data_IF_565562944997
#
_entry.id   IF_565562944997
#
_cell.length_a   1.000
_cell.length_b   1.000
_cell.length_c   1.000
_cell.angle_alpha   90.00
_cell.angle_beta   90.00
_cell.angle_gamma   90.00
#
_symmetry.space_group_name_H-M   'P 1'
#
loop_
_entity.id
_entity.type
_entity.pdbx_description
1 polymer ?
#
# COMPACT_ATOMS: atom_id res chain seq x y z
N UNK A 1 -11.84 1.47 0.21
CA UNK A 1 -12.56 1.64 -0.75
C UNK A 1 -12.00 1.96 -2.04
N UNK A 2 -10.96 2.71 -2.11
CA UNK A 2 -10.33 3.13 -3.06
C UNK A 2 -9.49 1.93 -4.32
N UNK A 3 -9.29 0.93 -3.52
CA UNK A 3 -9.06 -0.59 -4.33
C UNK A 3 -10.14 -1.05 -4.82
N UNK A 4 -11.60 -0.97 -4.63
CA UNK A 4 -12.42 -1.06 -5.31
C UNK A 4 -13.06 -0.72 -6.16
N UNK A 5 -12.67 0.72 -6.11
CA UNK A 5 -13.09 1.75 -7.34
C UNK A 5 -12.24 1.44 -8.31
N UNK A 6 -10.68 1.31 -8.19
CA UNK A 6 -9.77 1.21 -9.03
C UNK A 6 -10.11 -0.09 -9.89
N UNK A 7 -10.45 -1.30 -9.37
CA UNK A 7 -11.02 -2.81 -9.93
C UNK A 7 -12.29 -2.38 -10.75
N UNK A 8 -12.99 -1.69 -10.35
CA UNK A 8 -14.40 -1.02 -11.22
C UNK A 8 -13.93 -0.41 -12.21
N UNK A 9 -13.20 0.94 -12.09
CA UNK A 9 -12.57 1.55 -13.10
C UNK A 9 -12.20 0.30 -14.31
N UNK A 10 -11.14 -0.43 -13.78
CA UNK A 10 -10.15 -1.17 -14.59
C UNK A 10 -11.44 -1.95 -15.52
N UNK A 11 -12.36 -2.62 -14.95
CA UNK A 11 -13.42 -3.40 -15.25
C UNK A 11 -14.32 -2.49 -16.59
N UNK A 12 -14.02 -1.71 -16.38
CA UNK A 12 -15.25 -0.34 -17.55
C UNK A 12 -14.35 -0.24 -18.33
N UNK A 13 -13.31 -0.25 -18.46
CA UNK A 13 -11.82 -0.38 -19.59
C UNK A 13 -12.05 -1.54 -19.97
N UNK A 14 -12.75 -2.60 -20.01
CA UNK A 14 -12.09 -3.80 -20.47
C UNK A 14 -10.89 -4.76 -20.23
N UNK A 15 -10.21 -4.19 -18.68
CA UNK A 15 -9.30 -4.94 -18.28
C UNK A 15 -9.83 -5.96 -17.50
N UNK A 16 -9.03 -7.11 -17.13
CA UNK A 16 -9.02 -7.92 -16.17
C UNK A 16 -8.36 -7.47 -15.17
N UNK A 17 -8.88 -7.87 -13.71
CA UNK A 17 -8.26 -8.16 -12.51
C UNK A 17 -8.31 -9.39 -11.68
N UNK A 18 -7.32 -10.12 -12.04
CA UNK A 18 -6.01 -9.52 -11.75
C UNK A 18 -5.03 -9.51 -13.06
N UNK A 19 -5.24 -10.46 -14.34
CA UNK A 19 -4.88 -10.78 -15.32
C UNK A 19 -3.82 -9.74 -16.38
N UNK A 20 -4.88 -8.32 -16.27
CA UNK A 20 -3.99 -7.15 -17.04
C UNK A 20 -3.54 -6.51 -16.27
N UNK A 21 -4.24 -6.08 -14.73
CA UNK A 21 -4.06 -5.05 -13.75
C UNK A 21 -3.83 -5.77 -12.34
N UNK A 22 -3.02 -6.13 -11.82
CA UNK A 22 -2.97 -6.08 -10.20
C UNK A 22 -3.54 -5.30 -9.37
N UNK A 23 -4.28 -5.08 -8.54
CA UNK A 23 -4.99 -4.15 -7.46
C UNK A 23 -4.16 -4.85 -6.12
N UNK A 24 -3.57 -4.01 -5.19
CA UNK A 24 -3.55 -4.74 -3.82
C UNK A 24 -4.45 -2.98 -3.04
N UNK A 25 -4.95 -3.76 -2.20
CA UNK A 25 -5.49 -2.20 -1.19
C UNK A 25 -4.73 -2.32 -0.19
N UNK A 26 -5.12 -1.51 1.49
CA UNK A 26 -4.65 -1.27 2.55
C UNK A 26 -5.93 -1.27 3.74
N UNK A 27 -5.87 -1.55 4.57
CA UNK A 27 -6.42 -1.75 5.96
C UNK A 27 -7.06 -3.14 6.13
N UNK A 28 -6.97 -3.78 5.19
CA UNK A 28 -7.54 -5.59 5.32
C UNK A 28 -8.62 -5.46 5.85
N UNK A 29 -9.68 -4.53 5.84
CA UNK A 29 -10.97 -4.76 6.55
C UNK A 29 -11.51 -6.37 6.15
N UNK A 30 -12.58 -6.58 6.81
CA UNK A 30 -12.55 -8.20 7.07
C UNK A 30 -14.09 -7.89 5.71
N UNK A 31 -14.41 -7.01 5.22
CA UNK A 31 -15.28 -7.64 3.96
C UNK A 31 -14.59 -7.82 2.69
N UNK A 32 -12.90 -7.52 2.84
CA UNK A 32 -11.90 -7.89 1.53
C UNK A 32 -11.71 -9.11 1.10
N UNK A 33 -11.92 -9.99 1.79
CA UNK A 33 -12.52 -11.41 1.70
C UNK A 33 -13.29 -11.96 0.57
N UNK A 34 -14.72 -10.88 0.84
CA UNK A 34 -15.88 -11.47 -0.13
C UNK A 34 -16.29 -10.49 -1.15
N UNK A 35 -15.21 -9.59 -1.53
CA UNK A 35 -14.93 -9.02 -3.01
C UNK A 35 -14.60 -9.91 -4.15
N UNK A 36 -15.29 -9.76 -5.05
CA UNK A 36 -15.00 -10.34 -6.40
C UNK A 36 -14.19 -9.75 -7.62
N UNK A 37 -13.13 -9.92 -7.71
CA UNK A 37 -11.69 -11.15 -6.96
C UNK A 37 -12.20 -10.72 -5.12
N UNK A 38 -11.22 -11.40 -4.09
CA UNK A 38 -10.92 -11.27 -2.85
C UNK A 38 -10.03 -10.11 -3.26
N UNK A 39 -9.52 -8.89 -2.61
CA UNK A 39 -9.14 -8.26 -2.76
C UNK A 39 -7.55 -8.57 -1.30
N UNK A 40 -6.33 -8.53 -2.38
CA UNK A 40 -5.41 -8.51 -1.85
C UNK A 40 -4.90 -7.21 -1.36
N UNK A 41 -4.66 -7.17 0.25
CA UNK A 41 -4.06 -6.19 1.03
C UNK A 41 -3.32 -6.19 2.19
N UNK A 42 -2.63 -4.90 2.17
CA UNK A 42 -1.95 -4.99 3.45
C UNK A 42 -2.67 -4.50 4.66
N UNK A 43 -2.22 -5.53 5.55
CA UNK A 43 -2.81 -5.24 6.86
C UNK A 43 -2.12 -4.95 7.77
N UNK A 44 -2.46 -4.27 8.90
CA UNK A 44 -1.68 -3.36 9.62
C UNK A 44 -2.37 -4.01 11.17
N UNK A 45 -1.24 -4.28 11.89
CA UNK A 45 -1.77 -4.69 13.16
C UNK A 45 -2.31 -3.43 14.63
N UNK A 46 -3.20 -3.39 13.82
CA UNK A 46 -3.98 -1.85 14.78
C UNK A 46 -4.03 -2.01 16.00
N UNK A 47 -4.20 -3.65 16.60
CA UNK A 47 -3.94 -3.60 18.12
C UNK A 47 -2.34 -3.15 18.93
N UNK A 48 -1.39 -3.84 18.02
CA UNK A 48 -0.06 -3.45 18.31
C UNK A 48 0.45 -1.80 18.11
N UNK A 49 -0.49 -1.24 17.09
CA UNK A 49 0.04 0.32 17.23
C UNK A 49 -0.83 1.21 17.91
N UNK A 50 -1.98 0.51 18.67
CA UNK A 50 -3.03 1.31 19.60
C UNK A 50 -2.15 0.76 20.99
N UNK A 51 -1.19 -0.37 21.02
CA UNK A 51 -0.81 -0.25 22.56
C UNK A 51 0.47 0.50 22.52
N UNK A 52 1.16 0.66 21.77
CA UNK A 52 2.49 1.57 21.34
C UNK A 52 2.10 2.43 21.66
N UNK A 53 0.82 3.21 21.13
CA UNK A 53 0.25 4.71 21.10
C UNK A 53 0.10 5.16 22.24
N UNK A 54 -0.88 4.22 22.73
CA UNK A 54 -0.80 4.41 24.42
C UNK A 54 0.13 4.66 25.44
N UNK A 55 1.43 3.39 24.95
CA UNK A 55 2.54 3.46 25.73
C UNK A 55 3.14 4.85 25.81
N UNK A 56 3.38 5.26 24.94
CA UNK A 56 3.88 6.49 23.97
C UNK A 56 3.55 7.56 24.79
N UNK A 57 2.33 8.09 24.60
CA UNK A 57 1.44 8.88 25.42
C UNK A 57 1.78 8.57 27.14
N UNK A 58 1.26 7.58 27.67
CA UNK A 58 1.44 7.22 28.96
C UNK A 58 3.09 7.57 29.25
N UNK A 59 3.86 7.21 28.56
CA UNK A 59 5.20 7.52 29.35
C UNK A 59 5.45 9.29 28.95
N UNK A 60 5.19 9.77 27.86
CA UNK A 60 5.34 11.37 28.02
C UNK A 60 4.31 12.12 29.00
N UNK A 61 3.75 11.79 29.50
CA UNK A 61 2.80 12.11 30.48
C UNK A 61 3.74 12.17 31.77
N UNK A 62 4.24 10.63 32.17
CA UNK A 62 5.25 10.25 33.05
C UNK A 62 6.78 11.24 32.90
N UNK A 63 6.65 12.11 32.26
CA UNK A 63 8.24 12.73 31.85
C UNK A 63 9.31 12.17 31.29
N UNK A 64 9.05 10.42 31.02
CA UNK A 64 10.15 9.36 30.50
C UNK A 64 10.01 9.48 29.05
N UNK A 65 11.42 10.05 28.61
CA UNK A 65 12.10 10.36 27.49
C UNK A 65 12.05 9.03 25.98
N UNK A 66 12.23 7.96 26.90
CA UNK A 66 12.22 6.28 25.94
C UNK A 66 11.64 6.01 25.34
N UNK A 67 10.23 7.20 25.61
CA UNK A 67 9.18 6.72 24.02
C UNK A 67 9.29 7.72 23.32
N UNK A 68 9.82 8.73 23.27
CA UNK A 68 10.00 9.73 22.52
C UNK A 68 10.79 9.27 21.31
N UNK A 69 10.07 8.70 19.96
CA UNK A 69 10.80 8.60 18.57
C UNK A 69 9.92 7.94 17.93
N UNK A 70 10.21 7.85 16.43
CA UNK A 70 9.23 7.21 15.35
C UNK A 70 9.38 5.67 15.59
N UNK A 71 8.63 4.77 15.45
CA UNK A 71 8.55 3.33 15.99
C UNK A 71 7.30 2.98 14.44
N UNK A 72 8.33 2.30 13.39
CA UNK A 72 7.59 1.56 12.66
C UNK A 72 7.01 0.41 13.06
N UNK A 73 5.87 0.62 12.82
CA UNK A 73 5.17 -1.21 12.40
C UNK A 73 5.25 -1.61 11.31
N UNK A 74 5.42 -2.53 10.93
CA UNK A 74 5.90 -3.68 9.51
C UNK A 74 4.31 -4.41 9.27
N UNK A 75 3.60 -3.69 8.49
CA UNK A 75 2.47 -4.07 7.84
C UNK A 75 2.84 -5.70 6.91
N UNK A 76 1.29 -6.47 7.24
CA UNK A 76 1.82 -8.11 6.37
C UNK A 76 0.84 -7.85 4.60
N UNK A 77 1.73 -8.51 4.28
CA UNK A 77 1.01 -8.56 2.74
C UNK A 77 -0.14 -9.90 2.63
N UNK A 78 -1.20 -9.87 2.93
CA UNK A 78 -2.39 -10.81 2.62
C UNK A 78 -2.71 -10.96 1.42
N UNK A 79 -2.14 -12.30 0.38
CA UNK A 79 -1.66 -12.09 -0.77
C UNK A 79 -3.81 -13.01 -0.99
N UNK A 80 -4.46 -12.28 -2.24
CA UNK A 80 -5.99 -13.17 -2.52
C UNK A 80 -5.69 -13.23 -4.21
N UNK A 81 -6.80 -12.64 -4.78
CA UNK A 81 -7.41 -13.14 -5.84
C UNK A 81 -7.15 -11.96 -7.31
N UNK A 82 -6.45 -10.84 -6.07
CA UNK A 82 -6.32 -8.89 -7.37
C UNK A 82 -5.24 -8.91 -7.46
N UNK A 83 -4.10 -9.97 -7.38
CA UNK A 83 -2.84 -10.11 -7.62
C UNK A 83 -2.38 -11.61 -8.31
N UNK A 84 -1.92 -11.32 -9.02
CA UNK A 84 -1.11 -12.04 -10.01
C UNK A 84 0.25 -11.78 -10.40
N UNK A 85 1.21 -12.67 -10.90
CA UNK A 85 2.75 -12.46 -11.69
C UNK A 85 2.56 -12.13 -12.51
N UNK A 86 3.67 -10.75 -12.67
CA UNK A 86 3.21 -9.82 -13.78
C UNK A 86 3.60 -10.79 -15.26
N UNK A 87 2.82 -10.21 -16.76
CA UNK A 87 3.00 -11.00 -17.68
C UNK A 87 4.19 -10.70 -18.59
N UNK A 88 5.84 -11.57 -18.11
CA UNK A 88 6.55 -10.81 -19.21
C UNK A 88 6.02 -10.39 -20.14
N UNK A 89 6.44 -8.81 -21.36
CA UNK A 89 5.95 -8.84 -22.39
C UNK A 89 6.95 -9.69 -22.63
N UNK A 90 6.66 -10.53 -23.95
CA UNK A 90 7.69 -10.49 -24.93
C UNK A 90 8.29 -9.08 -25.59
N UNK A 91 9.30 -9.01 -25.04
CA UNK A 91 9.90 -7.53 -25.70
C UNK A 91 9.89 -7.38 -27.10
N UNK A 92 9.12 -7.04 -27.82
CA UNK A 92 9.87 -6.85 -29.19
C UNK A 92 10.72 -5.65 -29.41
N UNK A 93 11.74 -6.00 -29.88
CA UNK A 93 13.35 -5.35 -29.55
C UNK A 93 13.52 -3.78 -30.24
N UNK A 94 11.73 -3.54 -30.72
CA UNK A 94 12.36 -2.04 -31.22
C UNK A 94 11.65 -1.04 -30.24
N UNK A 95 10.79 -2.21 -28.87
CA UNK A 95 9.89 -0.26 -28.22
C UNK A 95 10.91 -0.08 -27.41
N UNK A 96 11.80 -0.18 -27.65
CA UNK A 96 12.85 0.86 -26.08
C UNK A 96 11.81 1.29 -25.17
N UNK A 97 11.74 1.85 -23.84
CA UNK A 97 10.73 2.40 -23.18
C UNK A 97 11.41 3.46 -22.79
N UNK A 98 10.88 4.97 -23.52
CA UNK A 98 10.98 5.50 -23.72
C UNK A 98 10.83 6.52 -22.10
N UNK A 99 11.53 5.88 -20.82
CA UNK A 99 11.13 6.66 -19.81
C UNK A 99 11.99 8.01 -19.99
N UNK A 100 10.66 8.98 -19.47
CA UNK A 100 11.06 10.13 -19.32
C UNK A 100 11.65 10.84 -18.75
N UNK A 101 12.85 11.31 -18.54
CA UNK A 101 13.71 11.54 -18.19
C UNK A 101 13.89 12.63 -16.91
N UNK A 102 12.71 13.12 -16.49
CA UNK A 102 12.05 13.59 -15.33
C UNK A 102 12.22 13.27 -14.10
N UNK A 103 13.57 12.99 -13.62
CA UNK A 103 14.47 13.12 -12.27
C UNK A 103 13.74 14.36 -11.62
N UNK A 104 12.72 14.43 -10.81
CA UNK A 104 12.10 15.29 -10.02
C UNK A 104 13.31 15.50 -9.26
N UNK A 105 13.94 16.60 -9.20
CA UNK A 105 15.18 17.00 -7.79
C UNK A 105 14.00 16.95 -6.73
N UNK A 106 14.65 15.86 -5.86
CA UNK A 106 14.42 15.59 -4.19
C UNK A 106 15.18 16.67 -3.48
N UNK A 107 14.94 17.80 -3.51
CA UNK A 107 15.67 19.46 -3.01
C UNK A 107 14.42 19.88 -2.67
N UNK A 108 13.54 19.81 -1.35
CA UNK A 108 12.54 20.79 -0.81
C UNK A 108 12.11 20.09 0.97
N UNK A 109 13.06 20.36 1.01
CA UNK A 109 12.78 20.05 3.19
C UNK A 109 12.77 21.39 3.55
N UNK A 110 11.28 21.83 3.47
CA UNK A 110 10.62 22.48 3.44
C UNK A 110 9.50 22.74 4.78
N UNK A 111 9.77 21.30 5.34
CA UNK A 111 8.86 21.46 6.58
C UNK A 111 9.67 21.31 7.93
N UNK A 112 10.20 22.67 8.13
CA UNK A 112 10.69 22.33 9.93
C UNK A 112 10.15 24.45 10.13
N UNK A 113 9.17 24.30 10.64
CA UNK A 113 8.51 24.69 12.14
C UNK A 113 6.94 24.92 12.55
#
# INVERSE_FOLDING_TARGET
>A
LMALGAIRAARAQGLSVPDDVSVIGCDDSALMRYTDPPLTSLRQDVKLISTMAIQSLMGSIRGDTAFLGERLVQPELVIRGTTAPARVPTVNPSCEPQIPSRAVPMSDTRFAR
#
